data_IF_110465338585
#
_entry.id   IF_110465338585
#
_cell.length_a   1.000
_cell.length_b   1.000
_cell.length_c   1.000
_cell.angle_alpha   90.00
_cell.angle_beta   90.00
_cell.angle_gamma   90.00
#
_symmetry.space_group_name_H-M   'P 1'
#
loop_
_entity.id
_entity.type
_entity.pdbx_description
1 polymer ?
#
# COMPACT_ATOMS: atom_id res chain seq x y z
N UNK A 1 -29.86 11.74 -29.51
CA UNK A 1 -29.11 10.68 -28.22
C UNK A 1 -28.92 9.43 -29.20
N UNK A 2 -27.67 8.97 -29.19
CA UNK A 2 -27.17 7.85 -29.29
C UNK A 2 -27.35 6.69 -28.59
N UNK A 3 -28.24 5.72 -28.47
CA UNK A 3 -28.18 4.37 -27.55
C UNK A 3 -27.07 3.84 -26.76
N UNK A 4 -26.06 4.12 -28.14
CA UNK A 4 -24.81 3.52 -27.75
C UNK A 4 -23.99 4.33 -26.57
N UNK A 5 -24.10 5.78 -26.39
CA UNK A 5 -23.76 6.92 -25.36
C UNK A 5 -24.21 6.76 -24.10
N UNK A 6 -25.56 6.12 -24.13
CA UNK A 6 -26.29 5.99 -23.05
C UNK A 6 -25.99 4.65 -22.24
N UNK A 7 -25.66 3.64 -22.99
CA UNK A 7 -25.21 2.24 -22.39
C UNK A 7 -23.43 2.59 -22.10
N UNK A 8 -22.60 3.30 -22.92
CA UNK A 8 -21.21 3.29 -22.47
C UNK A 8 -21.08 4.58 -21.13
N UNK A 9 -21.86 5.01 -21.15
CA UNK A 9 -22.38 5.99 -19.63
C UNK A 9 -22.45 4.91 -18.92
N UNK A 10 -23.95 4.68 -18.69
CA UNK A 10 -24.02 3.14 -18.00
C UNK A 10 -22.85 2.42 -17.57
N UNK A 11 -21.90 1.74 -18.28
CA UNK A 11 -20.96 0.82 -18.03
C UNK A 11 -20.21 1.56 -17.21
N UNK A 12 -19.45 2.91 -17.24
CA UNK A 12 -18.30 3.28 -16.39
C UNK A 12 -19.38 3.49 -14.99
N UNK A 13 -20.53 4.31 -15.40
CA UNK A 13 -21.26 4.46 -13.52
C UNK A 13 -21.28 2.81 -13.06
N UNK A 14 -21.16 1.93 -13.26
CA UNK A 14 -21.25 0.48 -12.76
C UNK A 14 -19.65 -0.13 -12.93
N UNK A 15 -18.81 0.33 -13.14
CA UNK A 15 -17.68 0.24 -13.02
C UNK A 15 -17.20 1.02 -11.91
N UNK A 16 -17.45 2.55 -11.94
CA UNK A 16 -16.96 3.11 -10.60
C UNK A 16 -17.77 2.98 -9.41
N UNK A 17 -18.98 2.60 -9.36
CA UNK A 17 -20.11 2.05 -8.24
C UNK A 17 -19.22 0.57 -7.53
N UNK A 18 -18.66 0.14 -8.21
CA UNK A 18 -17.95 -1.55 -7.93
C UNK A 18 -16.72 -0.77 -7.26
N UNK A 19 -15.73 0.32 -7.71
CA UNK A 19 -14.89 0.37 -7.44
C UNK A 19 -14.90 1.39 -5.93
N UNK A 20 -16.16 1.92 -6.11
CA UNK A 20 -16.27 3.06 -4.95
C UNK A 20 -16.59 2.07 -3.55
N UNK A 21 -17.60 0.54 -3.79
CA UNK A 21 -18.04 -0.50 -3.21
C UNK A 21 -16.97 -1.41 -2.46
N UNK A 22 -15.64 -1.34 -3.57
CA UNK A 22 -14.42 -2.26 -2.96
C UNK A 22 -13.65 -1.51 -2.09
N UNK A 23 -13.42 -0.01 -2.47
CA UNK A 23 -12.78 1.11 -1.78
C UNK A 23 -13.61 1.19 -0.07
N UNK A 24 -14.83 0.46 -0.25
CA UNK A 24 -15.31 1.32 1.14
C UNK A 24 -15.61 -0.01 2.16
N UNK A 25 -15.47 -1.48 1.58
CA UNK A 25 -15.40 -2.51 2.34
C UNK A 25 -14.32 -2.65 2.25
N UNK A 26 -13.32 -2.70 1.51
CA UNK A 26 -11.66 -2.63 2.61
C UNK A 26 -11.28 -1.68 3.78
N UNK A 27 -11.73 -0.38 3.02
CA UNK A 27 -11.68 0.52 4.44
C UNK A 27 -12.01 0.32 5.63
N UNK A 28 -13.23 -0.23 5.47
CA UNK A 28 -13.83 -1.03 7.05
C UNK A 28 -13.29 -2.17 7.67
N UNK A 29 -12.73 -2.71 6.51
CA UNK A 29 -12.07 -4.17 7.45
C UNK A 29 -10.72 -4.06 7.92
N UNK A 30 -10.33 -2.42 7.20
CA UNK A 30 -8.56 -2.29 7.92
C UNK A 30 -9.13 -1.11 8.96
N UNK A 31 -10.59 -0.73 9.40
CA UNK A 31 -10.85 0.01 10.12
C UNK A 31 -10.19 1.65 9.69
N UNK A 32 -10.19 1.94 8.50
CA UNK A 32 -9.82 3.03 8.12
C UNK A 32 -10.89 3.66 7.63
N UNK A 33 -10.60 5.43 7.43
CA UNK A 33 -11.51 5.91 6.80
C UNK A 33 -11.64 6.07 4.78
N UNK A 34 -12.56 6.36 3.95
CA UNK A 34 -12.38 5.95 2.90
C UNK A 34 -11.42 6.99 1.81
N UNK A 35 -11.07 8.23 2.51
CA UNK A 35 -9.49 8.57 2.36
C UNK A 35 -8.55 7.94 2.40
N UNK A 36 -8.36 7.41 3.55
CA UNK A 36 -6.68 6.89 4.05
C UNK A 36 -6.53 5.44 3.50
N UNK A 37 -7.97 4.84 3.27
CA UNK A 37 -8.15 3.26 2.54
C UNK A 37 -7.61 3.06 1.21
N UNK A 38 -8.27 4.16 0.26
CA UNK A 38 -8.28 4.84 -1.20
C UNK A 38 -6.76 4.43 -1.41
N UNK A 39 -6.18 5.61 -0.51
CA UNK A 39 -4.54 5.34 -1.16
C UNK A 39 -3.86 4.26 -0.52
N UNK A 40 -4.01 4.09 0.30
CA UNK A 40 -3.41 2.43 0.49
C UNK A 40 -3.89 1.57 -0.34
N UNK A 41 -4.80 1.36 -1.40
CA UNK A 41 -5.06 0.50 -2.13
C UNK A 41 -4.13 1.09 -3.38
N UNK A 42 -4.70 2.35 -3.37
CA UNK A 42 -3.18 2.82 -4.62
C UNK A 42 -2.10 2.57 -4.70
N UNK A 43 -1.54 3.16 -3.18
CA UNK A 43 -0.46 2.34 -3.40
C UNK A 43 0.06 0.86 -3.27
N UNK A 44 -0.84 -0.37 -3.07
CA UNK A 44 -1.07 -1.39 -3.31
C UNK A 44 -0.83 -1.42 -4.55
N UNK A 45 -1.54 -0.87 -5.33
CA UNK A 45 -1.85 -1.37 -6.89
C UNK A 45 -0.70 -0.87 -7.59
N UNK A 46 -0.19 0.34 -7.23
CA UNK A 46 1.24 0.57 -7.94
C UNK A 46 1.97 -0.04 -7.32
N UNK A 47 2.57 -0.76 -6.44
CA UNK A 47 3.43 -1.54 -5.88
C UNK A 47 3.28 -3.11 -7.05
N UNK A 48 2.44 -3.56 -6.79
CA UNK A 48 1.81 -4.88 -7.55
C UNK A 48 2.45 -4.68 -8.88
N UNK A 49 1.76 -3.67 -9.61
CA UNK A 49 1.88 -3.22 -11.09
C UNK A 49 3.71 -3.00 -11.19
N UNK A 50 3.99 -2.06 -10.58
CA UNK A 50 5.52 -1.38 -10.70
C UNK A 50 6.57 -2.42 -10.60
N UNK A 51 5.89 -3.50 -9.25
CA UNK A 51 6.95 -4.55 -9.54
C UNK A 51 7.33 -6.04 -9.80
N UNK A 52 5.63 -6.01 -10.49
CA UNK A 52 5.10 -6.99 -11.81
C UNK A 52 5.93 -6.73 -13.04
N UNK A 53 6.10 -5.68 -13.70
CA UNK A 53 6.73 -5.73 -14.43
C UNK A 53 7.89 -5.31 -14.45
N UNK A 54 8.40 -4.98 -12.83
CA UNK A 54 10.20 -4.74 -12.82
C UNK A 54 10.50 -6.30 -12.53
N UNK A 55 9.96 -6.96 -12.14
CA UNK A 55 9.96 -8.59 -12.12
C UNK A 55 10.14 -9.19 -13.22
N UNK A 56 9.25 -8.93 -14.28
CA UNK A 56 8.86 -9.61 -15.45
C UNK A 56 10.06 -9.51 -15.94
N UNK A 57 10.91 -7.85 -16.22
CA UNK A 57 11.71 -7.37 -17.09
C UNK A 57 13.15 -8.24 -16.54
N UNK A 58 13.10 -7.46 -14.89
CA UNK A 58 14.21 -8.64 -14.55
C UNK A 58 14.13 -9.35 -13.69
N UNK A 59 14.14 -10.58 -13.34
CA UNK A 59 13.83 -11.65 -12.43
C UNK A 59 15.36 -11.58 -11.49
N UNK A 60 15.61 -10.70 -10.95
CA UNK A 60 16.74 -10.30 -10.39
C UNK A 60 16.39 -10.49 -8.86
N UNK A 61 16.50 -11.21 -8.10
CA UNK A 61 16.35 -12.11 -6.60
C UNK A 61 16.88 -10.46 -5.76
N UNK A 62 17.98 -9.48 -6.08
CA UNK A 62 18.02 -8.42 -5.56
C UNK A 62 17.04 -7.25 -5.56
N UNK A 63 15.76 -7.86 -6.56
CA UNK A 63 14.39 -7.07 -6.48
C UNK A 63 13.52 -6.93 -5.35
N UNK A 64 13.76 -8.31 -4.81
CA UNK A 64 13.17 -8.55 -3.76
C UNK A 64 12.98 -7.56 -2.29
N UNK A 65 14.61 -7.19 -1.59
CA UNK A 65 14.46 -6.19 -0.81
C UNK A 65 14.39 -4.92 -0.84
N UNK A 66 14.30 -4.37 -2.04
CA UNK A 66 13.71 -3.66 -2.89
C UNK A 66 11.95 -3.36 -2.29
N UNK A 67 11.59 -4.20 -3.13
CA UNK A 67 10.05 -4.60 -3.13
C UNK A 67 9.64 -4.75 -1.42
N UNK A 68 10.17 -5.36 -0.85
CA UNK A 68 9.80 -5.73 0.51
C UNK A 68 9.83 -3.96 1.48
N UNK A 69 10.44 -3.19 1.37
CA UNK A 69 10.84 -2.04 1.60
C UNK A 69 9.72 -1.11 0.91
N UNK A 70 9.47 -1.17 0.39
CA UNK A 70 8.71 -0.37 -1.23
C UNK A 70 6.80 -0.67 -0.83
N UNK A 71 7.02 -2.39 -0.26
CA UNK A 71 5.68 -2.71 -0.16
C UNK A 71 5.36 -2.29 1.27
N UNK A 72 6.24 -1.64 2.19
CA UNK A 72 5.99 -1.22 3.89
C UNK A 72 5.58 0.13 3.90
N UNK A 73 6.52 0.94 2.55
CA UNK A 73 5.84 2.23 2.59
C UNK A 73 4.47 2.67 1.85
N UNK A 74 3.75 1.81 1.55
CA UNK A 74 2.58 1.86 1.10
C UNK A 74 1.43 1.76 2.09
N UNK A 75 2.31 0.63 3.17
CA UNK A 75 1.24 1.18 4.77
C UNK A 75 1.35 2.53 5.61
N UNK A 76 2.22 3.26 5.17
CA UNK A 76 2.10 4.94 5.67
C UNK A 76 1.12 4.85 5.76
N UNK A 77 0.20 5.43 5.44
CA UNK A 77 -1.10 6.24 5.43
C UNK A 77 -1.50 5.54 6.64
N UNK A 78 -2.32 4.43 6.34
CA UNK A 78 -2.62 3.42 7.64
C UNK A 78 -2.42 3.58 8.67
N UNK A 79 -0.57 3.49 9.17
CA UNK A 79 0.04 3.58 9.89
C UNK A 79 -0.52 4.88 10.94
N UNK A 80 -0.33 6.26 9.89
CA UNK A 80 -0.55 7.47 10.54
C UNK A 80 -1.84 7.25 10.74
N UNK A 81 -2.86 7.05 10.27
CA UNK A 81 -4.24 6.53 10.79
C UNK A 81 -4.83 6.32 12.21
N UNK A 82 -4.30 4.90 11.62
CA UNK A 82 -3.92 4.16 13.44
C UNK A 82 -3.27 4.80 15.11
N UNK A 83 -1.88 5.68 14.19
CA UNK A 83 -1.35 6.12 14.83
C UNK A 83 -2.35 7.45 15.82
N UNK A 84 -2.81 7.93 14.85
CA UNK A 84 -3.98 9.10 15.02
C UNK A 84 -5.42 8.75 16.10
N UNK A 85 -6.18 7.48 15.29
CA UNK A 85 -6.92 7.26 15.80
C UNK A 85 -7.18 6.44 16.48
N UNK A 86 -6.25 5.97 17.26
CA UNK A 86 -6.71 5.24 18.83
C UNK A 86 -7.75 3.70 18.63
N UNK A 87 -7.60 2.88 17.89
CA UNK A 87 -8.35 1.56 17.86
C UNK A 87 -8.65 1.34 16.88
N UNK A 88 -7.85 0.01 15.59
CA UNK A 88 -8.92 -0.68 14.74
C UNK A 88 -9.85 -1.58 15.56
N UNK A 89 -10.87 -2.05 15.55
CA UNK A 89 -12.04 -2.68 15.61
C UNK A 89 -11.60 -3.75 15.78
N UNK A 90 -10.72 -4.57 14.91
CA UNK A 90 -9.84 -6.00 15.02
C UNK A 90 -9.46 -6.37 16.36
N UNK A 91 -9.04 -5.60 17.71
CA UNK A 91 -8.56 -5.96 18.57
C UNK A 91 -9.62 -5.47 19.40
N UNK A 92 -10.04 -6.75 20.00
CA UNK A 92 -10.95 -6.36 21.35
C UNK A 92 -10.09 -6.83 22.69
N UNK A 93 -9.07 -6.67 22.38
CA UNK A 93 -8.00 -7.43 23.13
C UNK A 93 -7.02 -6.03 23.78
N UNK A 94 -7.25 -5.89 24.66
CA UNK A 94 -6.68 -4.56 26.23
C UNK A 94 -6.76 -3.43 25.78
N UNK A 95 -7.03 -2.56 26.44
CA UNK A 95 -6.94 -1.46 27.02
C UNK A 95 -5.66 -1.37 27.50
N UNK A 96 -4.30 -0.75 27.61
CA UNK A 96 -3.02 -0.82 27.60
C UNK A 96 -2.44 -1.22 27.11
N UNK A 97 -1.79 -1.86 26.02
CA UNK A 97 -0.91 -2.15 25.41
C UNK A 97 -0.04 -1.02 24.29
N UNK A 98 0.88 -0.31 24.11
CA UNK A 98 1.65 0.70 23.44
C UNK A 98 0.92 -0.13 22.08
N UNK A 99 0.49 0.69 21.34
CA UNK A 99 -0.22 0.06 19.83
C UNK A 99 0.82 0.08 18.94
N UNK A 100 1.78 -0.99 18.95
CA UNK A 100 2.66 -1.64 17.94
C UNK A 100 2.81 -0.86 16.88
N UNK A 101 1.71 -0.73 16.20
CA UNK A 101 1.53 -0.54 14.90
C UNK A 101 2.04 1.87 14.94
N UNK A 102 1.33 2.38 16.22
CA UNK A 102 1.65 3.75 16.45
C UNK A 102 2.75 4.34 16.70
N UNK A 103 3.82 3.20 16.89
CA UNK A 103 5.66 3.49 17.26
C UNK A 103 6.14 4.39 16.28
N UNK A 104 7.14 5.12 16.44
CA UNK A 104 8.05 5.54 15.64
C UNK A 104 8.88 4.34 15.13
N UNK A 105 9.41 3.57 15.86
CA UNK A 105 10.49 2.49 15.33
C UNK A 105 9.66 1.74 14.51
N UNK A 106 8.40 1.37 13.82
CA UNK A 106 7.45 0.84 12.94
C UNK A 106 8.08 1.59 12.06
N UNK A 107 8.37 2.92 11.63
CA UNK A 107 8.73 3.57 9.87
C UNK A 107 10.62 3.30 10.51
N UNK A 108 11.15 2.79 10.75
CA UNK A 108 12.61 2.00 11.10
C UNK A 108 12.99 1.50 9.54
N UNK A 109 12.31 0.11 9.57
CA UNK A 109 12.23 -0.56 8.45
C UNK A 109 12.72 0.12 6.88
N UNK A 110 12.38 1.56 6.40
CA UNK A 110 12.51 2.20 5.72
C UNK A 110 13.40 2.85 5.73
N UNK A 111 14.03 3.13 7.06
CA UNK A 111 15.75 3.67 7.50
C UNK A 111 16.51 2.88 7.29
N UNK A 112 16.56 1.94 7.82
CA UNK A 112 17.11 0.65 7.85
C UNK A 112 17.49 -0.27 6.08
N UNK A 113 16.14 -0.13 5.47
CA UNK A 113 16.03 -0.58 3.91
C UNK A 113 16.34 0.18 3.12
N UNK A 114 16.89 1.69 3.31
CA UNK A 114 17.36 2.23 2.09
C UNK A 114 18.84 2.51 2.02
N UNK A 115 19.57 1.94 3.77
CA UNK A 115 20.66 1.96 3.85
C UNK A 115 21.40 0.80 3.38
N UNK A 116 20.06 -0.01 3.29
CA UNK A 116 20.80 -1.49 2.75
C UNK A 116 21.01 -1.77 1.08
N UNK A 117 19.46 -0.80 0.40
CA UNK A 117 19.45 -0.39 -0.71
C UNK A 117 20.93 0.36 -1.32
N UNK A 118 21.62 1.64 -0.51
CA UNK A 118 22.78 1.82 -0.73
C UNK A 118 23.64 1.27 -1.22
N UNK A 119 24.34 0.29 -0.15
CA UNK A 119 24.92 -0.93 0.13
C UNK A 119 24.92 -1.70 -1.19
N UNK A 120 23.97 -2.01 -1.51
CA UNK A 120 23.48 -2.81 -2.63
C UNK A 120 23.86 -2.35 -4.14
N UNK A 121 22.69 -1.34 -4.51
CA UNK A 121 23.59 -0.39 -5.40
C UNK A 121 25.20 0.30 -5.59
N UNK A 122 25.70 0.16 -4.34
CA UNK A 122 27.52 0.35 -3.67
C UNK A 122 28.06 -1.14 -4.60
N UNK A 123 27.42 -1.84 -4.40
CA UNK A 123 28.37 -3.54 -4.81
C UNK A 123 28.27 -3.51 -6.68
N UNK A 124 26.79 -3.35 -6.88
CA UNK A 124 26.66 -3.52 -8.30
C UNK A 124 27.21 -2.91 -9.20
N UNK A 125 27.69 -1.13 -8.68
CA UNK A 125 28.56 -0.45 -9.81
C UNK A 125 29.82 -0.75 -9.35
N UNK A 126 30.01 -1.76 -8.19
CA UNK A 126 31.34 -1.94 -8.33
C UNK A 126 31.80 -3.67 -8.93
N UNK A 127 30.83 -4.10 -9.65
CA UNK A 127 31.08 -4.86 -9.99
C UNK A 127 30.84 -4.87 -12.03
N UNK A 128 30.10 -3.81 -12.37
CA UNK A 128 30.46 -3.46 -13.25
C UNK A 128 31.68 -2.60 -14.15
#
# INVERSE_FOLDING_TARGET
MSKNSEFEVALVLIAAAIILCGIYFFSNMMGLDVETGSKLLLNLFLWVTVFGVAFDLNRSWFLLPIAAVALWVCFFPALNYWSANSFPSFSSIHHGKVMWYATWWFKLPVTLGLGTLGTLVAMMMRES
#
